data_IF_752864569415
#
_entry.id   IF_752864569415
#
_cell.length_a   1.000
_cell.length_b   1.000
_cell.length_c   1.000
_cell.angle_alpha   90.00
_cell.angle_beta   90.00
_cell.angle_gamma   90.00
#
_symmetry.space_group_name_H-M   'P 1'
#
loop_
_entity.id
_entity.type
_entity.pdbx_description
1 polymer ?
#
# COMPACT_ATOMS: atom_id res chain seq x y z
N UNK A 1 12.57 4.18 21.84
CA UNK A 1 13.26 3.31 20.96
C UNK A 1 11.78 2.37 20.81
N UNK A 2 11.27 2.48 19.34
CA UNK A 2 10.04 1.78 18.85
C UNK A 2 10.37 0.64 18.76
N UNK A 3 9.82 -0.32 19.37
CA UNK A 3 10.64 -1.89 18.88
C UNK A 3 9.43 -2.04 17.53
N UNK A 4 10.01 -2.69 16.52
CA UNK A 4 9.03 -2.82 15.77
C UNK A 4 8.72 -4.55 15.85
N UNK A 5 7.50 -4.49 16.14
CA UNK A 5 7.50 -5.99 16.34
C UNK A 5 7.19 -7.15 15.11
N UNK A 6 7.97 -7.79 15.07
CA UNK A 6 8.12 -8.97 13.73
C UNK A 6 7.13 -10.22 13.56
N UNK A 7 6.87 -10.31 12.81
CA UNK A 7 5.92 -11.49 13.19
C UNK A 7 5.85 -12.93 11.23
N UNK A 8 6.11 -13.74 11.47
CA UNK A 8 6.39 -15.00 9.93
C UNK A 8 4.68 -14.52 10.39
N UNK A 9 4.44 -14.92 8.70
CA UNK A 9 3.04 -14.63 8.11
C UNK A 9 3.19 -16.06 7.42
N UNK A 10 4.03 -17.44 7.25
CA UNK A 10 4.09 -18.53 6.87
C UNK A 10 5.54 -19.43 7.07
N UNK A 11 5.55 -19.72 8.63
CA UNK A 11 7.05 -20.21 8.35
C UNK A 11 7.75 -21.44 7.54
N UNK A 12 6.72 -22.22 7.48
CA UNK A 12 6.76 -23.70 6.30
C UNK A 12 7.28 -22.65 4.98
N UNK A 13 6.29 -21.78 4.67
CA UNK A 13 6.90 -21.26 3.50
C UNK A 13 8.44 -20.58 3.20
N UNK A 14 8.64 -19.89 4.18
CA UNK A 14 10.31 -19.36 4.46
C UNK A 14 10.94 -20.46 4.12
N UNK A 15 11.00 -21.60 4.36
CA UNK A 15 11.90 -22.96 4.23
C UNK A 15 12.33 -23.08 2.92
N UNK A 16 10.91 -23.62 2.25
CA UNK A 16 10.74 -23.36 1.00
C UNK A 16 11.64 -22.96 -0.20
N UNK A 17 11.26 -21.98 -0.16
CA UNK A 17 11.55 -20.60 -1.33
C UNK A 17 12.74 -19.32 -0.92
N UNK A 18 13.42 -19.43 0.60
CA UNK A 18 14.53 -18.59 0.99
C UNK A 18 14.27 -16.96 1.22
N UNK A 19 14.67 -16.38 1.02
CA UNK A 19 14.67 -14.81 1.52
C UNK A 19 14.34 -13.90 0.47
N UNK A 20 14.05 -14.64 -0.88
CA UNK A 20 13.84 -13.27 -1.77
C UNK A 20 12.31 -13.08 -1.87
N UNK A 21 12.59 -11.48 -0.61
CA UNK A 21 11.11 -10.71 -1.29
C UNK A 21 11.79 -9.79 -1.84
N UNK A 22 10.58 -9.47 -3.01
CA UNK A 22 10.69 -8.74 -4.01
C UNK A 22 9.91 -7.43 -4.27
N UNK A 23 9.06 -7.82 -2.89
CA UNK A 23 7.24 -6.87 -2.75
C UNK A 23 6.89 -6.55 -1.34
N UNK A 24 6.97 -4.87 -1.32
CA UNK A 24 6.58 -4.47 0.48
C UNK A 24 5.43 -4.00 -0.07
N UNK A 25 4.58 -3.96 0.92
CA UNK A 25 2.81 -3.28 1.18
C UNK A 25 3.14 -2.60 2.31
N UNK A 26 3.01 -1.30 2.52
CA UNK A 26 3.32 -0.67 3.70
C UNK A 26 1.85 -0.15 4.02
N UNK A 27 1.38 -0.66 4.87
CA UNK A 27 -0.20 0.12 5.50
C UNK A 27 -0.06 0.86 6.25
N UNK A 28 -1.04 1.79 6.02
CA UNK A 28 -0.99 2.72 7.54
C UNK A 28 -2.26 3.47 7.49
N UNK A 29 -2.70 3.59 8.85
CA UNK A 29 -3.84 3.51 9.70
C UNK A 29 -5.33 2.99 8.99
N UNK A 30 -4.62 1.51 9.27
CA UNK A 30 -5.23 0.20 8.97
C UNK A 30 -6.81 0.27 9.61
N UNK A 31 -7.55 -0.15 9.20
CA UNK A 31 -9.23 -0.69 10.29
C UNK A 31 -9.05 -1.98 9.84
N UNK A 32 -9.68 -2.49 11.16
CA UNK A 32 -9.43 -3.88 11.17
C UNK A 32 -10.36 -5.05 9.58
N UNK A 33 -11.64 -3.77 9.32
CA UNK A 33 -12.02 -4.51 7.64
C UNK A 33 -10.80 -4.93 6.63
N UNK A 34 -9.81 -3.37 6.90
CA UNK A 34 -9.34 -3.82 5.78
C UNK A 34 -7.20 -4.49 5.97
N UNK A 35 -7.59 -5.03 7.55
CA UNK A 35 -6.52 -5.70 7.82
C UNK A 35 -7.39 -7.33 7.62
N UNK A 36 -8.57 -7.37 7.75
CA UNK A 36 -9.22 -8.93 7.37
C UNK A 36 -9.22 -9.17 5.76
N UNK A 37 -9.41 -7.98 4.96
CA UNK A 37 -9.36 -8.10 3.76
C UNK A 37 -8.03 -8.72 2.70
N UNK A 38 -6.57 -7.80 3.36
CA UNK A 38 -5.63 -8.09 3.41
C UNK A 38 -4.92 -10.18 3.76
N UNK A 39 -5.13 -10.01 4.77
CA UNK A 39 -5.44 -11.58 5.30
C UNK A 39 -6.06 -12.55 4.18
N UNK A 40 -6.89 -11.97 4.30
CA UNK A 40 -7.69 -13.06 3.19
C UNK A 40 -7.53 -13.01 2.17
N UNK A 41 -7.06 -11.98 0.87
CA UNK A 41 -6.24 -12.32 -0.36
C UNK A 41 -4.74 -12.64 -0.17
N UNK A 42 -4.24 -12.47 1.09
CA UNK A 42 -3.23 -13.69 1.00
C UNK A 42 -3.20 -15.19 1.19
N UNK A 43 -4.32 -15.86 2.09
CA UNK A 43 -4.95 -16.90 1.80
C UNK A 43 -5.25 -17.29 0.53
N UNK A 44 -6.39 -16.68 -0.11
CA UNK A 44 -6.69 -16.56 -1.22
C UNK A 44 -5.64 -16.76 -2.68
N UNK A 45 -4.59 -16.14 -2.77
CA UNK A 45 -3.79 -16.58 -3.49
C UNK A 45 -2.19 -16.95 -2.85
N UNK A 46 -2.41 -17.82 -1.84
CA UNK A 46 -1.29 -19.12 -1.60
C UNK A 46 -1.13 -20.03 -2.83
N UNK A 47 -2.41 -20.24 -3.12
CA UNK A 47 -2.27 -21.52 -3.93
C UNK A 47 -1.32 -21.02 -5.59
N UNK A 48 -1.93 -20.00 -5.86
CA UNK A 48 -0.71 -19.20 -7.10
C UNK A 48 0.62 -18.91 -6.49
N UNK A 49 1.07 -19.05 -5.81
CA UNK A 49 2.49 -18.90 -5.01
C UNK A 49 2.70 -17.61 -4.77
N UNK A 50 1.94 -17.07 -4.31
CA UNK A 50 1.86 -15.88 -3.31
C UNK A 50 1.30 -15.88 -1.87
N UNK A 51 2.59 -15.45 -1.52
CA UNK A 51 2.28 -15.56 0.39
C UNK A 51 3.05 -14.62 0.77
N UNK A 52 2.47 -14.10 1.94
CA UNK A 52 3.54 -13.33 2.89
C UNK A 52 3.93 -13.77 3.40
N UNK A 53 5.84 -13.40 3.41
CA UNK A 53 6.80 -13.91 4.05
C UNK A 53 7.19 -13.63 5.75
N UNK A 54 7.03 -12.15 5.67
CA UNK A 54 7.16 -11.49 7.27
C UNK A 54 6.16 -9.87 7.61
N UNK A 55 5.37 -9.99 8.35
CA UNK A 55 5.07 -9.14 9.11
C UNK A 55 5.58 -8.36 9.84
N UNK A 56 5.54 -6.66 9.79
CA UNK A 56 6.03 -5.36 11.08
C UNK A 56 5.04 -4.77 11.00
N UNK A 57 4.98 -4.75 12.76
CA UNK A 57 4.39 -3.78 12.72
C UNK A 57 4.85 -2.63 13.40
N UNK A 58 4.38 -1.09 12.73
CA UNK A 58 5.02 0.07 12.94
C UNK A 58 4.17 1.02 13.70
N UNK A 59 4.30 2.01 14.25
CA UNK A 59 3.66 2.79 14.99
C UNK A 59 2.07 3.05 14.83
N UNK A 60 1.87 3.35 13.22
CA UNK A 60 0.23 3.74 12.19
C UNK A 60 0.45 2.68 11.45
N UNK A 61 1.00 1.38 11.40
CA UNK A 61 0.36 0.21 10.65
C UNK A 61 1.09 -0.74 10.73
N UNK A 62 1.39 -1.37 9.45
CA UNK A 62 2.23 -2.50 9.39
C UNK A 62 3.08 -2.66 8.17
N UNK A 63 4.31 -3.09 7.89
CA UNK A 63 5.06 -3.86 6.66
C UNK A 63 4.62 -5.11 6.73
N UNK A 64 4.36 -5.48 5.20
CA UNK A 64 3.70 -6.76 4.61
C UNK A 64 5.17 -7.45 3.54
N UNK A 65 6.14 -7.81 3.91
CA UNK A 65 6.76 -8.34 2.65
C UNK A 65 6.20 -9.62 2.38
N UNK A 66 6.40 -9.91 0.74
CA UNK A 66 6.03 -10.84 0.27
C UNK A 66 7.28 -11.36 -1.19
N UNK A 67 7.15 -12.50 -1.26
CA UNK A 67 7.66 -13.19 -2.24
C UNK A 67 7.37 -12.43 -3.35
N UNK A 68 6.54 -12.24 -3.91
CA UNK A 68 6.60 -11.34 -5.48
C UNK A 68 6.39 -10.05 -5.10
N UNK A 69 6.59 -9.41 -6.17
CA UNK A 69 6.53 -7.98 -6.05
C UNK A 69 4.91 -7.40 -6.78
N UNK A 70 4.47 -8.26 -7.74
CA UNK A 70 3.44 -8.45 -8.41
C UNK A 70 2.29 -8.68 -7.16
N UNK A 71 2.47 -8.86 -6.49
CA UNK A 71 1.55 -9.75 -5.20
C UNK A 71 1.68 -8.05 -4.20
N UNK A 72 2.34 -7.46 -4.06
CA UNK A 72 2.45 -6.21 -3.19
C UNK A 72 1.52 -5.13 -3.87
N UNK A 73 1.93 -5.02 -5.75
CA UNK A 73 1.06 -4.14 -6.11
C UNK A 73 -0.53 -4.33 -6.56
N UNK A 74 -0.75 -5.96 -6.32
CA UNK A 74 -2.07 -6.01 -6.94
C UNK A 74 -2.86 -6.04 -5.16
N UNK A 75 -2.25 -6.21 -4.21
CA UNK A 75 -2.95 -5.97 -2.92
C UNK A 75 -3.12 -4.40 -2.87
N UNK A 76 -2.16 -3.35 -3.22
CA UNK A 76 -2.12 -1.85 -2.95
C UNK A 76 -3.41 -1.24 -4.12
N UNK A 77 -3.44 -1.88 -5.02
CA UNK A 77 -4.55 -1.62 -6.21
C UNK A 77 -5.66 -2.20 -5.79
N UNK A 78 -6.26 -3.16 -5.30
CA UNK A 78 -7.26 -3.82 -4.79
C UNK A 78 -7.64 -2.74 -3.51
N UNK A 79 -6.73 -2.66 -2.63
CA UNK A 79 -7.50 -2.11 -1.59
C UNK A 79 -8.00 -0.31 -1.80
N UNK A 80 -7.02 0.51 -3.00
CA UNK A 80 -7.59 1.61 -3.31
C UNK A 80 -8.64 1.03 -4.16
N UNK A 81 -8.97 0.72 -4.83
CA UNK A 81 -10.20 0.51 -5.53
C UNK A 81 -11.64 0.16 -4.48
N UNK A 82 -11.31 -0.58 -3.67
CA UNK A 82 -12.07 -0.86 -2.45
C UNK A 82 -12.22 -0.09 -1.93
N UNK A 83 -11.46 0.80 -0.86
CA UNK A 83 -11.62 1.94 -0.46
C UNK A 83 -10.97 3.72 -0.15
N UNK A 84 -10.79 3.57 -1.64
CA UNK A 84 -9.77 5.03 -2.03
C UNK A 84 -8.51 4.71 -1.42
N UNK A 85 -8.24 6.02 -0.90
CA UNK A 85 -6.72 5.98 -0.33
C UNK A 85 -5.89 6.30 -1.28
N UNK A 86 -4.80 6.63 -1.12
CA UNK A 86 -3.64 6.83 -1.40
C UNK A 86 -2.56 5.78 -1.59
N UNK A 87 -1.94 5.43 -2.53
CA UNK A 87 -1.06 4.69 -3.27
C UNK A 87 -0.07 5.40 -3.94
N UNK A 88 1.19 4.78 -3.29
CA UNK A 88 2.69 5.04 -3.79
C UNK A 88 3.24 4.09 -3.91
N UNK A 89 4.15 4.10 -5.47
CA UNK A 89 4.44 2.99 -5.69
C UNK A 89 6.02 3.53 -6.10
N UNK A 90 6.81 2.86 -5.39
CA UNK A 90 8.62 3.38 -5.27
C UNK A 90 9.26 2.04 -5.86
N UNK A 91 10.32 1.75 -6.51
CA UNK A 91 11.25 0.79 -6.73
C UNK A 91 12.99 1.27 -6.65
N UNK A 92 13.79 0.32 -5.79
CA UNK A 92 14.73 0.49 -5.81
C UNK A 92 15.34 -0.88 -6.02
N UNK A 93 16.80 -0.61 -6.55
CA UNK A 93 17.72 -1.89 -7.17
C UNK A 93 17.95 -2.06 -6.12
N UNK A 94 18.21 -3.77 -6.32
CA UNK A 94 18.56 -4.41 -4.84
C UNK A 94 20.13 -4.75 -5.26
N UNK A 95 20.16 -5.55 -7.09
CA UNK A 95 21.30 -6.40 -7.25
C UNK A 95 21.11 -6.48 -8.85
N UNK A 96 22.61 -6.58 -9.37
CA UNK A 96 22.18 -6.89 -10.97
C UNK A 96 22.84 -8.62 -10.62
N UNK A 97 21.62 -9.09 -11.80
CA UNK A 97 22.05 -10.83 -11.66
C UNK A 97 23.11 -11.11 -12.51
N UNK A 98 24.05 -11.12 -12.03
CA UNK A 98 25.64 -12.03 -12.86
C UNK A 98 25.29 -12.59 -14.17
N UNK A 99 24.66 -13.42 -13.76
CA UNK A 99 24.32 -14.74 -15.20
C UNK A 99 23.25 -14.15 -16.27
N UNK A 100 22.46 -13.18 -15.63
CA UNK A 100 21.15 -12.43 -17.05
C UNK A 100 21.69 -11.05 -17.16
N UNK A 101 22.89 -10.15 -16.38
CA UNK A 101 22.52 -8.96 -16.37
C UNK A 101 21.55 -8.08 -16.25
N UNK A 102 20.14 -8.64 -15.83
CA UNK A 102 19.35 -7.95 -15.84
C UNK A 102 19.28 -7.24 -14.45
N UNK A 103 18.60 -6.12 -13.90
CA UNK A 103 18.34 -5.55 -12.60
C UNK A 103 17.23 -6.19 -11.54
N UNK A 104 17.57 -6.31 -10.45
CA UNK A 104 16.44 -7.05 -9.05
C UNK A 104 16.34 -5.84 -8.79
N UNK A 105 14.67 -5.15 -8.53
CA UNK A 105 14.79 -4.24 -8.33
C UNK A 105 13.46 -4.71 -7.16
N UNK A 106 13.55 -4.19 -5.92
CA UNK A 106 12.42 -4.10 -4.75
C UNK A 106 11.70 -3.10 -4.92
N UNK A 107 9.83 -3.90 -5.05
CA UNK A 107 9.15 -2.60 -5.06
C UNK A 107 8.61 -2.44 -3.74
N UNK A 108 8.17 -1.22 -3.26
CA UNK A 108 7.35 -0.89 -2.29
C UNK A 108 6.32 0.02 -2.37
N UNK A 109 5.13 -0.49 -1.87
CA UNK A 109 4.03 0.00 -2.08
C UNK A 109 3.36 0.54 -0.77
N UNK A 110 3.06 1.66 -0.95
CA UNK A 110 2.58 2.69 -0.04
C UNK A 110 1.37 2.37 0.01
N UNK A 111 0.36 2.46 1.13
CA UNK A 111 -0.89 2.17 1.03
C UNK A 111 -1.19 3.15 2.19
N UNK A 112 -1.83 4.15 2.25
CA UNK A 112 -2.60 4.98 3.26
C UNK A 112 -4.16 5.40 3.25
N UNK A 113 -4.97 4.61 4.57
CA UNK A 113 -5.76 4.62 4.52
C UNK A 113 -6.38 6.03 4.56
N UNK A 114 -8.07 6.18 3.70
CA UNK A 114 -8.62 7.68 3.79
C UNK A 114 -8.84 7.74 4.98
N UNK A 115 -9.03 8.82 5.65
CA UNK A 115 -9.99 9.40 6.19
C UNK A 115 -11.04 9.68 5.65
N UNK A 116 -11.43 9.56 4.41
CA UNK A 116 -12.61 10.84 3.96
C UNK A 116 -13.00 9.35 2.63
N UNK A 117 -13.98 9.80 2.03
CA UNK A 117 -14.60 8.71 1.14
C UNK A 117 -14.71 9.64 -0.19
N UNK A 118 -14.29 9.43 -1.41
CA UNK A 118 -15.18 10.21 -2.30
C UNK A 118 -16.37 10.37 -2.47
N UNK A 119 -17.00 12.00 -2.94
CA UNK A 119 -17.70 12.82 -2.77
C UNK A 119 -17.99 13.48 -1.38
N UNK A 120 -17.01 13.46 -0.42
CA UNK A 120 -17.01 14.24 0.48
C UNK A 120 -16.32 15.32 0.51
N UNK A 121 -17.21 16.09 1.16
CA UNK A 121 -16.54 17.81 1.31
C UNK A 121 -15.73 18.54 2.30
N UNK A 122 -14.87 18.56 1.97
CA UNK A 122 -13.77 18.84 2.84
C UNK A 122 -13.31 20.54 3.04
N UNK A 123 -12.64 21.21 3.55
CA UNK A 123 -12.19 22.44 3.89
C UNK A 123 -10.50 22.10 3.54
N UNK A 124 -10.09 22.64 2.37
CA UNK A 124 -9.09 23.42 1.86
C UNK A 124 -8.73 24.84 1.56
N UNK A 125 -7.90 25.35 2.41
CA UNK A 125 -7.30 26.85 2.27
C UNK A 125 -8.43 27.96 2.78
N UNK A 126 -9.51 27.50 3.50
CA UNK A 126 -10.60 28.32 3.87
C UNK A 126 -11.57 27.46 2.86
N UNK A 127 -11.80 26.95 1.95
CA UNK A 127 -12.85 27.02 0.90
C UNK A 127 -13.47 25.15 0.95
N UNK A 128 -14.52 24.80 0.67
CA UNK A 128 -14.93 23.95 0.84
C UNK A 128 -14.44 22.94 -0.55
N UNK A 129 -14.11 22.15 -0.36
CA UNK A 129 -13.66 20.96 -2.14
C UNK A 129 -14.50 19.81 -1.43
N UNK A 130 -14.86 19.34 -2.80
CA UNK A 130 -15.36 17.86 -3.23
C UNK A 130 -14.15 16.86 -3.24
N UNK A 131 -13.82 15.81 -2.56
CA UNK A 131 -13.38 14.88 -3.23
C UNK A 131 -13.75 14.23 -4.63
N UNK A 132 -12.87 13.86 -5.46
CA UNK A 132 -13.34 13.37 -6.55
C UNK A 132 -12.87 11.97 -6.47
N UNK A 133 -11.60 12.05 -6.43
CA UNK A 133 -10.74 10.57 -6.41
C UNK A 133 -9.27 10.59 -5.79
N UNK A 134 -8.68 9.46 -5.62
CA UNK A 134 -7.70 9.30 -4.75
C UNK A 134 -6.62 8.49 -5.68
N UNK A 135 -5.30 9.00 -5.73
CA UNK A 135 -4.15 9.08 -7.08
C UNK A 135 -2.76 8.74 -5.65
N UNK A 136 -2.00 9.19 -6.43
CA UNK A 136 -0.62 10.11 -5.75
C UNK A 136 -1.28 11.13 -5.38
N UNK A 137 -2.03 11.48 -5.29
CA UNK A 137 -2.19 13.20 -5.12
C UNK A 137 -4.18 12.60 -5.05
N UNK A 138 -4.64 13.73 -4.09
CA UNK A 138 -6.30 13.66 -4.24
C UNK A 138 -6.56 14.70 -5.17
N UNK A 139 -7.66 14.67 -5.94
CA UNK A 139 -8.43 14.61 -6.84
C UNK A 139 -9.56 15.83 -6.52
N UNK A 140 -9.64 16.58 -6.34
CA UNK A 140 -10.66 17.87 -5.50
C UNK A 140 -11.67 18.86 -6.73
N UNK A 141 -12.47 19.22 -5.92
CA UNK A 141 -13.35 20.20 -6.91
C UNK A 141 -13.72 21.44 -5.82
N UNK A 142 -13.56 22.83 -6.09
CA UNK A 142 -14.16 23.68 -5.25
C UNK A 142 -15.70 23.87 -5.22
N UNK A 143 -16.95 23.96 -4.44
CA UNK A 143 -17.82 23.42 -4.20
C UNK A 143 -18.40 24.51 -4.51
N UNK A 144 -18.02 26.20 -4.85
CA UNK A 144 -18.20 27.19 -4.96
C UNK A 144 -18.08 27.61 -6.63
N UNK A 145 -17.23 27.41 -7.10
CA UNK A 145 -16.55 27.96 -8.66
C UNK A 145 -16.34 26.47 -9.55
N UNK A 146 -16.73 25.57 -9.03
CA UNK A 146 -16.48 23.87 -9.82
C UNK A 146 -14.85 24.40 -10.35
N UNK A 147 -13.92 24.65 -9.90
CA UNK A 147 -12.45 24.20 -10.33
C UNK A 147 -12.01 22.98 -9.91
N UNK A 148 -11.48 22.42 -10.51
CA UNK A 148 -10.50 21.27 -10.16
C UNK A 148 -9.22 21.53 -10.30
N UNK A 149 -8.82 20.92 -8.96
CA UNK A 149 -6.87 20.63 -8.77
C UNK A 149 -6.73 19.40 -8.04
N UNK A 150 -5.04 18.98 -8.33
CA UNK A 150 -4.69 18.01 -7.60
C UNK A 150 -4.18 18.60 -6.26
N UNK A 151 -3.68 17.88 -5.38
CA UNK A 151 -3.44 18.29 -3.73
C UNK A 151 -2.06 16.96 -3.42
N UNK A 152 -1.34 16.86 -2.92
CA UNK A 152 -0.69 16.43 -1.97
C UNK A 152 -1.55 15.60 -0.74
N UNK A 153 -1.76 14.46 -0.22
CA UNK A 153 -2.42 13.70 0.34
C UNK A 153 -2.35 14.39 2.05
N UNK A 154 -0.74 15.11 2.55
CA UNK A 154 -0.63 15.25 3.59
C UNK A 154 -0.53 17.02 3.60
N UNK A 155 -1.33 17.56 2.76
CA UNK A 155 -1.41 19.21 2.82
C UNK A 155 -3.24 19.10 3.05
N UNK A 156 -3.85 18.22 2.68
CA UNK A 156 -5.27 17.95 2.10
C UNK A 156 -5.92 17.63 3.92
N UNK A 157 -5.34 16.44 4.33
CA UNK A 157 -6.01 15.99 5.52
C UNK A 157 -4.34 15.63 6.75
#
# INVERSE_FOLDING_TARGET
MDTEEEYDCCPVCYEDHGQAFNGILQLRNPTDDILRLIEYEIAKNHSKGWYCIKKYRVNNGFDYNFNAAQFARYIGKKLQQISGGQTEITARLVTRSRQTSKDLYRITVLFRVPKHKKGDVVSYKGRDVKILNFGTKVYIQDVKTNKKQQVPYDRIF
#
